data_IF_453916046669
#
_entry.id   IF_453916046669
#
_cell.length_a   1.000
_cell.length_b   1.000
_cell.length_c   1.000
_cell.angle_alpha   90.00
_cell.angle_beta   90.00
_cell.angle_gamma   90.00
#
_symmetry.space_group_name_H-M   'P 1'
#
loop_
_entity.id
_entity.type
_entity.pdbx_description
1 polymer ?
#
# COMPACT_ATOMS: atom_id res chain seq x y z
N UNK A 1 3.92 -21.14 10.12
CA UNK A 1 3.59 -19.93 10.07
C UNK A 1 4.18 -19.25 10.93
N UNK A 2 4.97 -18.05 11.31
CA UNK A 2 4.70 -16.97 12.59
C UNK A 2 3.23 -16.53 12.42
N UNK A 3 3.24 -15.87 13.53
CA UNK A 3 1.64 -15.48 14.35
C UNK A 3 2.50 -14.08 13.39
N UNK A 4 1.52 -13.25 12.48
CA UNK A 4 1.81 -12.08 11.86
C UNK A 4 0.08 -11.02 12.66
N UNK A 5 -0.12 -11.60 14.18
CA UNK A 5 -0.58 -10.56 15.00
C UNK A 5 -0.15 -9.85 15.57
N UNK A 6 0.47 -8.72 15.33
CA UNK A 6 0.50 -7.36 16.46
C UNK A 6 0.05 -7.53 17.84
N UNK A 7 1.46 -7.19 18.36
CA UNK A 7 1.10 -6.93 19.96
C UNK A 7 0.51 -6.19 20.75
N UNK A 8 -0.64 -6.06 20.87
CA UNK A 8 -1.86 -5.70 21.45
C UNK A 8 -2.44 -3.97 20.67
N UNK A 9 -3.43 -3.81 20.66
CA UNK A 9 -4.97 -2.75 21.57
C UNK A 9 -6.28 -2.94 20.77
N UNK A 10 -7.01 -2.47 21.41
CA UNK A 10 -8.26 -2.35 21.83
C UNK A 10 -8.74 -1.30 22.05
N UNK A 11 -9.39 -0.29 21.24
CA UNK A 11 -9.72 1.07 20.70
C UNK A 11 -11.64 0.82 20.75
N UNK A 12 -12.37 1.13 21.61
CA UNK A 12 -13.77 1.28 20.91
C UNK A 12 -14.29 0.96 19.06
N UNK A 13 -14.65 0.71 18.45
CA UNK A 13 -14.45 0.51 16.99
C UNK A 13 -15.48 1.40 16.75
N UNK A 14 -15.07 2.28 15.60
CA UNK A 14 -16.64 3.47 15.09
C UNK A 14 -17.36 2.40 14.17
N UNK A 15 -18.45 2.39 14.52
CA UNK A 15 -19.94 1.83 13.82
C UNK A 15 -20.07 2.17 12.54
N UNK A 16 -21.01 1.78 11.26
CA UNK A 16 -20.71 2.11 10.10
C UNK A 16 -19.38 2.47 9.72
N UNK A 17 -18.55 2.20 9.61
CA UNK A 17 -17.45 2.47 9.00
C UNK A 17 -17.54 1.33 7.44
N UNK A 18 -16.85 1.72 6.36
CA UNK A 18 -17.20 0.91 4.93
C UNK A 18 -15.88 0.98 4.47
N UNK A 19 -15.23 -0.13 3.87
CA UNK A 19 -13.99 -0.05 3.16
C UNK A 19 -13.61 1.01 2.16
N UNK A 20 -15.03 0.87 1.40
CA UNK A 20 -15.09 2.00 0.32
C UNK A 20 -15.03 3.16 0.56
N UNK A 21 -14.83 3.85 1.53
CA UNK A 21 -14.91 4.96 2.57
C UNK A 21 -13.56 5.24 3.17
N UNK A 22 -13.58 4.36 4.17
CA UNK A 22 -12.86 4.77 5.82
C UNK A 22 -11.37 4.14 5.91
N UNK A 23 -11.30 3.23 4.43
CA UNK A 23 -10.40 2.82 4.16
C UNK A 23 -8.56 3.49 3.76
N UNK A 24 -7.46 3.05 3.57
CA UNK A 24 -6.49 4.03 3.21
C UNK A 24 -6.78 3.93 1.66
N UNK A 25 -6.77 2.96 0.81
CA UNK A 25 -7.47 2.67 -0.39
C UNK A 25 -8.18 3.57 -1.10
N UNK A 26 -9.26 3.82 -0.05
CA UNK A 26 -10.49 4.67 -0.36
C UNK A 26 -10.31 6.27 -0.57
N UNK A 27 -9.59 6.91 0.56
CA UNK A 27 -8.92 7.93 0.53
C UNK A 27 -7.63 7.95 -0.24
N UNK A 28 -6.64 7.39 -0.85
CA UNK A 28 -5.99 7.34 -2.02
C UNK A 28 -6.38 7.44 -2.96
N UNK A 29 -7.33 6.56 -4.04
CA UNK A 29 -7.81 6.39 -4.81
C UNK A 29 -8.99 6.91 -4.79
N UNK A 30 -9.81 7.66 -4.12
CA UNK A 30 -11.03 7.95 -4.22
C UNK A 30 -12.41 7.32 -4.85
N UNK A 31 -12.59 7.78 -5.98
CA UNK A 31 -13.86 7.36 -6.93
C UNK A 31 -13.75 6.33 -7.54
N UNK A 32 -12.28 5.95 -7.51
CA UNK A 32 -11.69 4.72 -8.34
C UNK A 32 -11.36 3.77 -7.50
N UNK A 33 -11.64 3.68 -6.21
CA UNK A 33 -11.24 2.29 -5.29
C UNK A 33 -12.09 1.50 -5.37
N UNK A 34 -13.62 1.11 -5.96
CA UNK A 34 -14.30 0.12 -6.26
C UNK A 34 -13.60 -0.52 -7.97
N UNK A 35 -13.19 0.21 -8.72
CA UNK A 35 -12.52 -0.28 -9.77
C UNK A 35 -11.37 -0.82 -9.37
N UNK A 36 -10.48 -0.45 -8.41
CA UNK A 36 -9.29 -1.25 -7.81
C UNK A 36 -10.12 -2.64 -7.44
N UNK A 37 -10.67 -2.23 -6.56
CA UNK A 37 -11.23 -3.76 -5.97
C UNK A 37 -11.75 -4.53 -6.96
N UNK A 38 -12.29 -4.17 -7.78
CA UNK A 38 -13.21 -5.01 -9.10
C UNK A 38 -11.77 -5.59 -9.48
N UNK A 39 -10.60 -4.84 -10.39
CA UNK A 39 -9.73 -5.33 -10.71
C UNK A 39 -8.97 -6.45 -10.35
N UNK A 40 -8.50 -6.76 -8.64
CA UNK A 40 -8.24 -7.07 -8.37
C UNK A 40 -9.20 -8.43 -7.70
N UNK A 41 -10.15 -9.06 -6.82
CA UNK A 41 -10.98 -9.37 -6.73
C UNK A 41 -12.07 -10.04 -7.79
N UNK A 42 -12.03 -9.58 -8.79
CA UNK A 42 -12.29 -9.90 -10.29
C UNK A 42 -13.84 -10.39 -10.12
N UNK A 43 -14.69 -9.58 -9.07
CA UNK A 43 -15.75 -8.88 -8.72
C UNK A 43 -16.42 -7.91 -7.78
N UNK A 44 -17.37 -7.81 -7.75
CA UNK A 44 -17.29 -6.18 -6.36
C UNK A 44 -17.65 -6.82 -5.15
N UNK A 45 -16.41 -6.26 -4.78
CA UNK A 45 -16.39 -5.92 -3.46
C UNK A 45 -17.80 -5.70 -2.61
N UNK A 46 -18.93 -5.28 -3.23
CA UNK A 46 -20.55 -4.96 -2.34
C UNK A 46 -20.66 -6.13 -2.21
N UNK A 47 -20.37 -7.39 -3.16
CA UNK A 47 -21.07 -8.96 -3.10
C UNK A 47 -20.55 -9.64 -1.67
N UNK A 48 -19.46 -9.02 -1.97
CA UNK A 48 -18.03 -10.12 -0.56
C UNK A 48 -18.61 -9.58 0.67
N UNK A 49 -18.84 -10.64 1.62
CA UNK A 49 -18.72 -10.35 2.90
C UNK A 49 -17.63 -9.92 3.91
N UNK A 50 -17.19 -8.49 3.14
CA UNK A 50 -16.42 -7.84 4.04
C UNK A 50 -16.17 -7.85 5.35
N UNK A 51 -15.35 -8.48 6.91
CA UNK A 51 -15.13 -8.26 7.84
C UNK A 51 -14.67 -7.15 8.45
N UNK A 52 -15.12 -6.61 9.11
CA UNK A 52 -14.27 -5.46 10.10
C UNK A 52 -14.91 -5.66 11.41
N UNK A 53 -13.99 -4.95 12.75
CA UNK A 53 -12.77 -5.54 12.74
C UNK A 53 -12.44 -6.92 12.35
N UNK A 54 -10.99 -7.32 12.05
CA UNK A 54 -10.66 -8.60 12.76
C UNK A 54 -9.93 -8.60 13.62
N UNK A 55 -10.08 -9.90 14.94
CA UNK A 55 -9.62 -10.27 16.36
C UNK A 55 -7.94 -10.06 15.81
N UNK A 56 -7.55 -9.40 16.94
CA UNK A 56 -5.65 -9.10 16.51
C UNK A 56 -5.59 -8.11 15.54
N UNK A 57 -6.58 -7.74 14.59
CA UNK A 57 -6.38 -6.18 13.39
C UNK A 57 -7.64 -5.85 13.81
N UNK A 58 -7.39 -4.61 14.68
CA UNK A 58 -8.42 -3.90 15.02
C UNK A 58 -8.90 -2.62 13.76
N UNK A 59 -8.52 -2.85 12.97
CA UNK A 59 -7.83 -1.55 11.85
C UNK A 59 -8.19 -2.33 10.40
N UNK A 60 -8.06 -3.86 10.60
CA UNK A 60 -8.50 -4.15 9.44
C UNK A 60 -10.14 -4.94 8.65
N UNK A 61 -10.02 -4.26 7.14
CA UNK A 61 -10.79 -4.67 6.44
C UNK A 61 -10.53 -6.12 5.77
N UNK A 62 -11.23 -7.11 5.66
CA UNK A 62 -10.57 -8.46 5.44
C UNK A 62 -11.76 -9.25 4.60
N UNK A 63 -11.10 -10.98 3.97
CA UNK A 63 -12.53 -11.37 3.61
C UNK A 63 -11.62 -12.98 3.64
N UNK A 64 -12.54 -13.86 4.64
CA UNK A 64 -11.97 -14.96 4.75
C UNK A 64 -11.57 -15.49 3.54
N UNK A 65 -10.22 -16.55 3.90
CA UNK A 65 -9.89 -17.72 3.03
C UNK A 65 -10.89 -18.02 2.16
N UNK A 66 -10.42 -18.08 0.67
CA UNK A 66 -11.65 -18.99 0.01
C UNK A 66 -12.70 -18.10 -0.46
N UNK A 67 -12.88 -16.62 -0.20
CA UNK A 67 -14.03 -15.98 -0.25
C UNK A 67 -13.73 -15.38 -1.82
N UNK A 68 -12.14 -15.21 -2.37
CA UNK A 68 -12.08 -15.30 -3.80
C UNK A 68 -11.07 -16.36 -3.79
N UNK A 69 -11.71 -17.33 -4.61
CA UNK A 69 -10.24 -18.63 -4.49
C UNK A 69 -8.97 -18.22 -5.44
N UNK A 70 -9.08 -17.17 -5.99
CA UNK A 70 -7.70 -17.03 -6.67
C UNK A 70 -6.70 -16.41 -6.38
N UNK A 71 -6.73 -16.15 -4.46
CA UNK A 71 -6.28 -15.31 -3.72
C UNK A 71 -5.66 -15.97 -2.68
N UNK A 72 -4.90 -15.78 -2.18
CA UNK A 72 -4.41 -16.82 -0.89
C UNK A 72 -4.09 -15.32 0.23
N UNK A 73 -4.34 -16.32 1.42
CA UNK A 73 -4.08 -15.53 2.70
C UNK A 73 -2.43 -14.55 3.34
N UNK A 74 -2.66 -12.90 3.12
CA UNK A 74 -1.56 -12.53 3.56
C UNK A 74 -1.54 -12.31 4.90
N UNK A 75 -2.12 -12.61 5.64
CA UNK A 75 -2.93 -12.46 7.44
C UNK A 75 -3.10 -13.33 8.44
N UNK A 76 -2.71 -13.42 9.26
CA UNK A 76 -3.87 -14.56 10.47
C UNK A 76 -4.43 -13.78 11.56
N UNK A 77 -5.93 -13.83 11.98
CA UNK A 77 -5.89 -13.74 13.27
C UNK A 77 -5.29 -13.97 14.38
N UNK A 78 -5.77 -13.51 15.35
CA UNK A 78 -5.45 -13.82 16.80
C UNK A 78 -5.97 -15.12 17.15
N UNK A 79 -6.26 -16.05 16.13
CA UNK A 79 -6.53 -17.49 16.60
C UNK A 79 -5.95 -18.14 15.22
N UNK A 80 -5.15 -17.74 14.22
CA UNK A 80 -4.51 -18.54 13.32
C UNK A 80 -5.52 -18.43 11.96
N UNK A 81 -6.72 -18.22 11.97
CA UNK A 81 -7.73 -18.14 10.88
C UNK A 81 -7.13 -17.15 9.83
N UNK A 82 -6.44 -17.98 8.87
CA UNK A 82 -6.37 -16.79 7.38
C UNK A 82 -7.16 -16.05 6.79
N UNK A 83 -6.67 -15.11 6.43
CA UNK A 83 -7.66 -13.88 5.65
C UNK A 83 -7.12 -13.35 4.39
N UNK A 84 -7.31 -12.28 3.52
CA UNK A 84 -7.19 -11.59 2.69
C UNK A 84 -7.39 -10.23 3.57
N UNK A 85 -5.90 -10.34 3.99
CA UNK A 85 -6.26 -8.41 4.22
C UNK A 85 -6.26 -7.01 2.95
N UNK A 86 -7.69 -7.02 2.79
CA UNK A 86 -7.95 -6.02 1.69
C UNK A 86 -7.53 -4.43 1.90
N UNK A 87 -7.65 -3.80 2.85
CA UNK A 87 -7.26 -2.73 3.33
C UNK A 87 -7.32 -2.71 4.97
N UNK A 88 -6.54 -1.11 5.27
CA UNK A 88 -6.65 -0.63 6.84
C UNK A 88 -7.61 0.72 6.97
N UNK A 89 -8.15 0.29 8.29
CA UNK A 89 -8.82 1.68 8.67
C UNK A 89 -8.13 2.96 8.58
N UNK A 90 -8.14 4.25 8.64
CA UNK A 90 -6.86 5.35 8.18
C UNK A 90 -7.97 5.99 9.70
N UNK A 91 -6.49 6.59 10.23
CA UNK A 91 -6.71 7.51 11.23
C UNK A 91 -6.51 9.15 10.67
N UNK A 92 -7.21 9.69 10.40
CA UNK A 92 -7.34 10.68 9.74
C UNK A 92 -6.75 11.81 10.67
N UNK A 93 -6.25 11.70 11.94
CA UNK A 93 -6.20 12.75 13.16
C UNK A 93 -4.67 12.62 13.07
N UNK A 94 -4.19 11.68 12.55
CA UNK A 94 -2.54 12.11 12.29
C UNK A 94 -2.23 13.11 10.81
N UNK A 95 -2.63 12.86 9.89
CA UNK A 95 -2.89 13.69 8.15
C UNK A 95 -3.27 12.66 7.88
N UNK A 96 -3.45 13.74 6.35
CA UNK A 96 -4.44 13.27 4.79
C UNK A 96 -3.48 12.05 4.56
N UNK A 97 -4.03 10.85 4.00
CA UNK A 97 -3.94 10.35 3.24
C UNK A 97 -3.11 10.98 1.62
N UNK A 98 -2.42 10.95 1.47
CA UNK A 98 -2.34 11.77 -0.25
C UNK A 98 -2.58 10.79 -1.61
N UNK A 99 -3.79 11.45 -2.18
CA UNK A 99 -4.62 11.24 -3.15
C UNK A 99 -3.74 10.88 -4.04
N UNK A 100 -3.97 9.92 -4.69
CA UNK A 100 -3.60 9.42 -5.71
C UNK A 100 -4.64 9.40 -7.02
N UNK A 101 -4.62 9.35 -8.32
CA UNK A 101 -5.07 8.88 -9.19
C UNK A 101 -5.05 7.27 -9.99
N UNK A 102 -5.68 6.77 -9.72
CA UNK A 102 -5.51 5.08 -9.79
C UNK A 102 -5.03 4.81 -11.11
N UNK A 103 -3.50 4.60 -11.26
CA UNK A 103 -2.97 3.95 -12.79
C UNK A 103 -3.56 3.07 -13.22
N UNK A 104 -3.75 3.18 -14.75
CA UNK A 104 -3.86 1.89 -15.68
C UNK A 104 -3.34 1.71 -16.81
N UNK A 105 -2.83 1.23 -17.34
CA UNK A 105 -2.23 1.00 -18.86
C UNK A 105 -3.68 1.93 -19.71
N UNK A 106 -2.66 2.59 -20.69
CA UNK A 106 -3.29 3.34 -21.60
C UNK A 106 -4.27 2.58 -22.76
N UNK A 107 -3.68 1.66 -23.40
CA UNK A 107 -4.25 0.84 -24.55
C UNK A 107 -4.72 -0.25 -24.08
N UNK A 108 -6.25 -0.29 -24.48
CA UNK A 108 -7.13 -1.37 -23.88
C UNK A 108 -6.66 -2.83 -24.46
N UNK A 109 -5.63 -3.22 -25.19
CA UNK A 109 -4.72 -4.69 -24.88
C UNK A 109 -3.92 -4.54 -23.69
N UNK A 110 -3.30 -3.85 -23.51
CA UNK A 110 -2.48 -3.93 -22.05
C UNK A 110 -3.34 -3.46 -20.60
N UNK A 111 -4.51 -2.81 -20.82
CA UNK A 111 -5.49 -2.99 -20.14
C UNK A 111 -5.96 -4.42 -19.74
N UNK A 112 -6.15 -5.04 -20.75
CA UNK A 112 -6.40 -6.68 -20.58
C UNK A 112 -6.04 -6.95 -20.46
N UNK A 113 -4.60 -7.59 -20.68
CA UNK A 113 -3.78 -8.88 -20.33
C UNK A 113 -3.17 -8.05 -18.66
N UNK A 114 -2.65 -6.93 -18.58
CA UNK A 114 -1.77 -6.76 -17.13
C UNK A 114 -2.87 -6.44 -16.46
N UNK A 115 -4.56 -6.01 -16.55
CA UNK A 115 -4.93 -5.72 -15.25
C UNK A 115 -6.30 -6.99 -15.37
N UNK A 116 -7.07 -6.83 -16.47
CA UNK A 116 -8.03 -7.58 -16.56
C UNK A 116 -8.15 -9.02 -16.33
N UNK A 117 -7.03 -9.71 -16.78
CA UNK A 117 -6.66 -10.73 -17.12
C UNK A 117 -5.53 -11.69 -16.39
N UNK A 118 -5.52 -10.66 -16.07
CA UNK A 118 -3.99 -10.70 -14.47
C UNK A 118 -4.55 -10.97 -13.36
N UNK A 119 -4.03 -11.87 -12.79
CA UNK A 119 -3.90 -11.82 -11.12
C UNK A 119 -3.38 -11.22 -10.74
N UNK A 120 -3.68 -9.89 -10.11
CA UNK A 120 -3.31 -8.94 -9.02
C UNK A 120 -3.15 -9.57 -8.02
N UNK A 121 -2.01 -8.98 -6.81
CA UNK A 121 -1.42 -9.43 -5.12
C UNK A 121 -2.34 -8.49 -4.56
N UNK A 122 -2.54 -8.98 -3.56
CA UNK A 122 -3.17 -8.22 -2.08
C UNK A 122 -2.11 -7.39 -2.24
N UNK A 123 -3.04 -5.96 -1.26
CA UNK A 123 -1.77 -4.95 -1.22
C UNK A 123 -0.88 -5.41 -0.46
N UNK A 124 -0.04 -4.44 0.01
CA UNK A 124 1.34 -5.16 1.18
C UNK A 124 1.34 -4.28 1.89
N UNK A 125 0.72 -3.94 3.37
CA UNK A 125 0.78 -3.39 4.76
C UNK A 125 1.75 -3.35 5.06
N UNK A 126 2.88 -1.76 5.74
CA UNK A 126 3.87 -2.05 6.48
C UNK A 126 2.93 -2.11 7.71
N UNK A 127 3.36 -2.80 8.93
CA UNK A 127 2.76 -2.92 9.78
C UNK A 127 4.08 -3.45 10.92
N UNK A 128 3.87 -2.60 12.06
CA UNK A 128 5.11 -2.59 12.66
C UNK A 128 4.66 -3.54 13.72
N UNK A 129 5.65 -3.88 14.99
CA UNK A 129 5.73 -5.01 15.70
C UNK A 129 4.58 -4.68 17.18
N UNK A 130 4.73 -2.95 17.28
CA UNK A 130 4.02 -2.61 18.01
C UNK A 130 2.22 -2.21 17.41
N UNK A 131 1.91 -2.88 16.64
CA UNK A 131 0.65 -2.70 15.93
C UNK A 131 0.72 -0.91 15.43
N UNK A 132 1.71 -0.33 15.39
CA UNK A 132 1.86 0.73 14.35
C UNK A 132 1.48 0.71 12.78
N UNK A 133 1.26 1.55 11.97
CA UNK A 133 0.78 1.36 10.45
C UNK A 133 1.82 1.98 10.11
N UNK A 134 2.45 1.59 8.94
CA UNK A 134 3.25 2.34 8.24
C UNK A 134 5.03 2.35 8.52
N UNK A 135 5.89 3.05 7.73
CA UNK A 135 7.59 3.52 8.04
C UNK A 135 7.80 4.95 7.67
N UNK A 136 8.43 5.69 7.92
CA UNK A 136 8.97 6.82 7.34
C UNK A 136 9.32 6.88 6.28
N UNK A 137 9.42 7.84 4.78
CA UNK A 137 10.29 7.84 4.06
C UNK A 137 11.47 7.58 4.11
N UNK A 138 11.77 8.69 5.55
CA UNK A 138 13.18 8.86 5.58
C UNK A 138 14.08 7.25 5.97
N UNK A 139 13.32 6.21 7.17
CA UNK A 139 13.32 5.24 7.59
C UNK A 139 13.28 4.21 6.71
N UNK A 140 12.77 4.19 6.18
CA UNK A 140 12.42 3.05 4.86
C UNK A 140 13.86 3.11 3.75
N UNK A 141 13.81 4.62 3.03
CA UNK A 141 14.86 4.88 2.44
C UNK A 141 16.68 4.54 2.95
N UNK A 142 16.74 4.56 4.42
CA UNK A 142 18.05 4.47 5.11
C UNK A 142 18.00 3.16 5.42
N UNK A 143 16.69 2.11 5.16
CA UNK A 143 16.96 0.39 5.42
C UNK A 143 16.40 0.52 7.45
N UNK A 144 15.95 1.57 7.68
CA UNK A 144 15.61 1.12 9.46
C UNK A 144 14.15 0.51 9.05
N UNK A 145 14.01 -0.76 8.48
CA UNK A 145 12.61 -1.46 8.59
C UNK A 145 12.57 -2.52 9.87
N UNK A 146 13.70 -3.01 10.73
CA UNK A 146 13.62 -4.07 11.80
C UNK A 146 12.39 -4.04 12.59
N UNK A 147 11.68 -2.92 12.78
CA UNK A 147 10.73 -2.69 13.48
C UNK A 147 9.53 -3.38 13.00
N UNK A 148 9.72 -3.87 11.81
CA UNK A 148 8.33 -4.31 10.83
C UNK A 148 8.28 -5.84 11.21
N UNK A 149 7.02 -6.49 11.26
CA UNK A 149 6.32 -7.66 11.16
C UNK A 149 7.13 -8.22 9.83
N UNK A 150 7.41 -9.34 10.47
CA UNK A 150 7.72 -10.11 9.46
C UNK A 150 8.63 -9.82 8.18
N UNK A 151 9.58 -8.70 9.13
CA UNK A 151 10.68 -7.79 7.85
C UNK A 151 11.36 -8.45 7.37
N UNK A 152 12.07 -9.83 7.64
CA UNK A 152 12.59 -10.92 6.91
C UNK A 152 11.87 -12.27 6.31
N UNK A 153 10.65 -12.15 5.86
CA UNK A 153 9.54 -12.88 5.32
C UNK A 153 9.73 -12.73 3.48
N UNK A 154 9.83 -13.31 2.81
CA UNK A 154 9.63 -13.44 1.66
C UNK A 154 8.46 -12.90 0.96
N UNK A 155 8.69 -11.78 0.33
CA UNK A 155 7.32 -11.26 -0.45
C UNK A 155 6.75 -11.69 -1.54
N UNK A 156 5.60 -11.69 -1.80
CA UNK A 156 5.47 -12.48 -3.15
C UNK A 156 4.93 -10.34 -3.92
N UNK A 157 5.77 -10.17 -5.09
CA UNK A 157 5.76 -8.82 -5.56
C UNK A 157 4.87 -9.14 -7.40
N UNK A 158 4.03 -10.07 -7.21
CA UNK A 158 3.69 -10.40 -8.58
C UNK A 158 4.49 -11.65 -9.57
N UNK A 159 5.51 -12.01 -9.20
CA UNK A 159 6.39 -13.25 -9.44
C UNK A 159 7.12 -12.65 -10.83
N UNK A 160 6.55 -11.47 -11.34
CA UNK A 160 8.15 -10.62 -12.11
C UNK A 160 9.48 -10.93 -11.78
N UNK A 161 10.54 -10.60 -12.52
CA UNK A 161 12.27 -10.12 -12.04
C UNK A 161 12.30 -8.75 -11.81
N UNK A 162 11.10 -8.23 -12.29
CA UNK A 162 11.30 -6.59 -11.79
C UNK A 162 9.86 -5.78 -11.53
N UNK A 163 9.54 -5.12 -11.63
CA UNK A 163 8.57 -4.32 -11.20
C UNK A 163 8.55 -2.70 -11.74
N UNK A 164 7.81 -1.63 -11.56
CA UNK A 164 7.29 -0.22 -11.62
C UNK A 164 6.75 0.22 -10.57
N UNK A 165 7.68 0.79 -9.56
CA UNK A 165 6.65 1.75 -8.40
C UNK A 165 5.73 3.08 -9.13
N UNK A 166 4.92 3.30 -9.38
CA UNK A 166 4.45 4.46 -9.53
C UNK A 166 3.94 5.40 -8.88
N UNK A 167 4.06 7.13 -8.79
CA UNK A 167 3.30 7.88 -8.18
C UNK A 167 2.81 8.83 -9.06
N UNK A 168 1.38 9.05 -8.50
CA UNK A 168 0.63 10.04 -9.23
C UNK A 168 0.54 11.24 -7.86
N UNK A 169 1.34 11.66 -7.63
CA UNK A 169 1.25 13.00 -6.40
C UNK A 169 0.71 14.10 -7.16
N UNK A 170 -0.47 14.72 -6.38
CA UNK A 170 -0.96 16.25 -6.81
C UNK A 170 -0.64 16.68 -7.23
N UNK A 171 -0.86 17.56 -8.61
CA UNK A 171 -0.47 17.95 -8.62
C UNK A 171 1.10 18.36 -9.48
N UNK A 172 1.61 17.00 -9.50
CA UNK A 172 3.02 16.51 -10.23
C UNK A 172 2.63 15.39 -11.14
N UNK A 173 3.61 15.58 -12.20
CA UNK A 173 3.42 14.55 -13.31
C UNK A 173 3.83 12.91 -13.07
N UNK A 174 2.71 11.92 -13.74
CA UNK A 174 3.24 10.84 -13.30
C UNK A 174 4.70 10.64 -13.38
N UNK A 175 5.36 9.84 -12.22
CA UNK A 175 6.84 9.25 -11.98
C UNK A 175 6.64 8.06 -11.62
N UNK A 176 7.55 7.59 -12.29
CA UNK A 176 8.01 5.97 -11.77
C UNK A 176 9.27 5.75 -11.92
N UNK A 177 9.45 4.23 -11.40
CA UNK A 177 10.97 3.97 -10.49
C UNK A 177 10.74 2.31 -11.14
N UNK A 178 11.72 1.77 -11.63
CA UNK A 178 11.80 0.43 -12.20
C UNK A 178 13.05 -0.34 -10.94
N UNK A 179 12.40 -1.34 -9.71
CA UNK A 179 13.64 -2.18 -9.17
C UNK A 179 13.55 -3.32 -9.50
N UNK A 180 14.25 -4.06 -9.64
CA UNK A 180 14.37 -5.83 -9.22
C UNK A 180 13.66 -6.28 -8.15
N UNK A 181 12.95 -6.95 -8.13
CA UNK A 181 12.65 -8.22 -7.01
C UNK A 181 12.48 -9.63 -6.73
N UNK A 182 14.31 -9.79 -6.92
CA UNK A 182 14.73 -10.77 -6.46
C UNK A 182 16.06 -10.18 -6.17
N UNK A 183 16.29 -11.21 -5.26
CA UNK A 183 18.42 -10.81 -4.60
C UNK A 183 18.96 -10.96 -5.60
N UNK A 184 20.05 -10.31 -5.71
CA UNK A 184 20.97 -10.59 -6.60
C UNK A 184 22.24 -11.70 -6.47
N UNK A 185 21.61 -13.08 -5.33
CA UNK A 185 22.39 -14.08 -5.30
C UNK A 185 22.67 -14.91 -6.21
N UNK A 186 23.27 -16.04 -6.32
CA UNK A 186 23.03 -17.27 -7.43
C UNK A 186 21.82 -17.26 -6.98
N UNK A 187 21.06 -17.80 -6.09
CA UNK A 187 20.02 -18.46 -5.46
C UNK A 187 18.82 -17.37 -6.44
N UNK A 188 18.75 -16.35 -6.50
CA UNK A 188 17.59 -15.55 -7.15
C UNK A 188 16.43 -15.38 -6.18
N UNK A 189 16.76 -15.21 -5.21
CA UNK A 189 15.55 -15.64 -4.07
C UNK A 189 14.40 -14.63 -4.27
N UNK A 190 12.82 -14.94 -4.07
CA UNK A 190 12.34 -13.89 -3.71
C UNK A 190 12.71 -12.56 -2.88
N UNK A 191 13.17 -11.61 -3.31
CA UNK A 191 13.24 -10.59 -2.28
C UNK A 191 12.36 -10.82 -1.32
N UNK A 192 13.16 -10.37 0.74
CA UNK A 192 12.27 -9.80 2.09
C UNK A 192 11.08 -8.50 1.62
N UNK A 193 10.54 -8.79 3.01
CA UNK A 193 9.99 -7.37 2.95
C UNK A 193 10.93 -5.98 3.00
N UNK A 194 12.00 -6.31 4.08
CA UNK A 194 12.54 -5.39 4.13
C UNK A 194 13.86 -4.69 2.68
N UNK A 195 13.49 -5.43 2.39
CA UNK A 195 14.46 -5.37 0.89
C UNK A 195 13.91 -4.30 0.16
N UNK A 196 12.29 -5.54 -0.29
CA UNK A 196 11.51 -4.08 -0.85
C UNK A 196 11.15 -3.15 -0.46
N UNK A 197 10.85 -2.87 1.11
CA UNK A 197 10.34 -1.26 1.15
C UNK A 197 12.02 -0.83 1.04
N UNK A 198 12.74 -1.16 1.19
CA UNK A 198 13.75 0.22 0.55
C UNK A 198 14.30 0.15 -0.08
N UNK A 199 13.45 -0.49 -1.41
CA UNK A 199 13.43 -0.16 -2.83
C UNK A 199 12.39 1.03 -2.80
N UNK A 200 11.06 0.62 -2.38
CA UNK A 200 9.98 1.83 -2.61
C UNK A 200 10.25 3.29 -1.60
N UNK A 201 11.25 3.02 -0.68
CA UNK A 201 11.66 4.31 0.20
C UNK A 201 12.67 5.21 -0.81
N UNK A 202 13.51 4.18 -1.47
CA UNK A 202 14.62 4.82 -1.95
C UNK A 202 13.74 5.83 -3.30
N UNK A 203 12.80 4.93 -3.96
CA UNK A 203 11.97 5.52 -5.11
C UNK A 203 11.37 6.29 -4.55
N UNK A 204 10.90 6.79 -3.56
CA UNK A 204 9.80 8.03 -3.18
C UNK A 204 11.21 9.17 -2.68
N UNK A 205 12.10 8.91 -2.08
CA UNK A 205 13.21 9.76 -1.64
C UNK A 205 13.70 9.96 -2.76
N UNK A 206 14.23 9.45 -4.14
CA UNK A 206 14.16 10.33 -5.30
C UNK A 206 13.33 10.93 -6.04
N UNK A 207 11.90 10.67 -5.62
CA UNK A 207 10.46 11.72 -6.68
C UNK A 207 10.80 12.38 -5.49
N UNK A 208 10.92 13.01 -4.12
CA UNK A 208 10.43 13.70 -3.59
C UNK A 208 11.84 14.75 -4.03
N UNK A 209 12.93 14.21 -3.99
CA UNK A 209 14.41 14.95 -4.49
C UNK A 209 13.78 15.90 -6.01
N UNK A 210 13.73 14.94 -6.91
CA UNK A 210 13.19 15.26 -8.51
C UNK A 210 12.29 16.29 -8.68
N UNK A 211 11.05 16.12 -7.63
CA UNK A 211 10.14 17.16 -7.50
C UNK A 211 10.01 18.43 -6.59
N UNK A 212 11.53 18.42 -5.67
CA UNK A 212 12.03 19.52 -4.81
C UNK A 212 11.33 20.95 -5.42
N UNK A 213 11.93 21.17 -6.74
CA UNK A 213 12.34 22.30 -7.14
C UNK A 213 10.92 22.98 -7.99
N UNK A 214 9.80 21.50 -8.45
CA UNK A 214 8.81 21.90 -9.14
C UNK A 214 7.25 22.25 -8.18
N UNK A 215 6.96 23.41 -9.01
CA UNK A 215 5.48 23.75 -8.56
C UNK A 215 4.46 22.71 -9.12
N UNK A 216 3.36 22.53 -7.72
CA UNK A 216 2.62 21.55 -8.11
C UNK A 216 0.90 22.42 -8.71
N UNK A 217 0.40 21.61 -10.30
CA UNK A 217 -0.03 22.38 -10.48
C UNK A 217 -1.56 22.37 -9.99
N UNK A 218 -2.86 23.48 -9.68
CA UNK A 218 -3.45 23.15 -8.77
C UNK A 218 -4.27 22.76 -7.68
N UNK A 219 -2.86 22.80 -6.98
CA UNK A 219 -2.17 21.57 -5.57
C UNK A 219 -2.01 22.10 -4.60
N UNK A 220 -1.88 23.68 -4.12
CA UNK A 220 -0.22 24.12 -3.49
C UNK A 220 0.29 23.53 -2.08
N UNK A 221 -1.20 22.93 -1.37
CA UNK A 221 -1.42 22.28 -0.34
C UNK A 221 -0.40 21.15 -0.22
N UNK A 222 0.02 20.30 -1.62
CA UNK A 222 0.51 19.40 -1.75
C UNK A 222 2.07 19.25 -2.13
N UNK A 223 2.86 20.54 -2.10
CA UNK A 223 3.72 21.05 -2.87
C UNK A 223 4.93 20.70 -1.84
N UNK A 224 5.59 20.00 -3.03
CA UNK A 224 7.16 18.92 -1.71
C UNK A 224 8.37 20.09 -2.14
N UNK A 225 8.75 19.77 -0.87
CA UNK A 225 10.54 20.42 -1.00
C UNK A 225 10.59 21.51 0.17
N UNK A 226 11.82 22.52 0.25
CA UNK A 226 11.96 23.26 1.10
C UNK A 226 10.88 24.20 1.97
N UNK A 227 10.58 23.86 3.34
CA UNK A 227 9.72 24.37 3.89
C UNK A 227 8.00 24.27 3.56
N UNK A 228 7.98 22.43 2.81
CA UNK A 228 6.69 21.89 2.51
C UNK A 228 6.99 20.56 2.80
N UNK A 229 6.09 19.67 2.30
CA UNK A 229 6.33 18.31 2.44
C UNK A 229 7.95 17.66 2.01
N UNK A 230 8.72 16.94 3.30
CA UNK A 230 9.34 16.31 2.75
C UNK A 230 9.46 15.21 3.09
N UNK A 231 10.45 14.19 3.38
CA UNK A 231 10.50 13.02 3.44
C UNK A 231 10.16 12.48 4.60
N UNK A 232 10.59 13.25 6.01
CA UNK A 232 10.22 12.90 7.22
C UNK A 232 8.67 13.40 7.63
N UNK A 233 8.10 13.92 6.52
CA UNK A 233 6.37 13.77 6.92
C UNK A 233 5.43 12.94 6.30
N UNK A 234 6.27 11.97 5.59
CA UNK A 234 5.70 10.90 4.67
C UNK A 234 5.90 9.66 5.24
N UNK A 235 4.46 9.17 5.67
CA UNK A 235 4.85 7.56 6.25
C UNK A 235 4.00 7.28 4.70
N UNK A 236 4.59 5.69 4.71
CA UNK A 236 4.59 4.86 3.75
C UNK A 236 4.24 3.68 4.49
N UNK A 237 2.91 3.56 4.06
CA UNK A 237 1.81 2.61 4.93
C UNK A 237 1.78 1.46 3.98
N UNK A 238 1.92 1.35 2.82
CA UNK A 238 2.01 -0.22 2.06
C UNK A 238 1.93 0.01 0.48
N UNK A 239 1.70 -0.52 -0.09
CA UNK A 239 1.85 -0.90 -1.82
C UNK A 239 0.12 -1.35 -2.49
N UNK A 240 0.10 -0.71 -3.51
CA UNK A 240 -0.97 -1.54 -3.71
C UNK A 240 -0.51 -2.01 -5.28
N UNK A 241 -0.80 -3.02 -5.59
CA UNK A 241 -0.39 -3.84 -7.09
C UNK A 241 -1.78 -3.22 -8.18
N UNK A 242 -1.75 -2.56 -8.79
CA UNK A 242 -2.07 -1.78 -9.88
C UNK A 242 -2.32 -2.78 -11.03
N UNK A 243 -1.20 -3.25 -11.24
CA UNK A 243 -1.16 -4.00 -12.87
C UNK A 243 -0.42 -4.97 -12.51
N UNK A 244 -0.13 -5.76 -13.17
CA UNK A 244 1.02 -7.29 -13.09
C UNK A 244 2.44 -7.02 -13.15
N UNK A 245 2.98 -5.73 -13.19
CA UNK A 245 4.39 -5.06 -13.11
C UNK A 245 4.30 -3.74 -12.65
N UNK A 246 3.10 -3.15 -12.06
CA UNK A 246 3.22 -1.53 -11.95
C UNK A 246 2.42 -1.92 -10.17
N UNK A 247 3.33 -1.17 -9.36
CA UNK A 247 2.98 -0.85 -7.89
C UNK A 247 2.81 0.67 -7.61
N UNK A 248 1.73 1.25 -6.99
CA UNK A 248 1.58 2.45 -6.54
C UNK A 248 1.68 2.32 -4.40
N UNK A 249 2.36 3.26 -4.28
CA UNK A 249 2.68 3.44 -2.73
C UNK A 249 1.58 4.14 -1.90
N UNK A 250 1.17 3.28 -1.24
CA UNK A 250 -0.21 3.87 -0.01
C UNK A 250 1.01 5.04 1.00
N UNK A 251 0.49 6.36 0.86
CA UNK A 251 0.70 7.26 1.53
C UNK A 251 0.29 8.19 2.40
N UNK A 252 0.45 8.55 3.56
CA UNK A 252 -0.04 8.87 4.31
C UNK A 252 1.03 10.40 5.15
N UNK A 253 0.47 11.63 5.04
CA UNK A 253 1.37 12.92 5.89
C UNK A 253 1.73 12.14 7.37
N UNK A 254 2.53 12.32 8.16
CA UNK A 254 2.24 12.48 9.45
C UNK A 254 1.77 13.83 10.38
N UNK A 255 1.42 15.00 9.34
CA UNK A 255 0.84 15.96 10.31
C UNK A 255 -0.26 16.53 9.34
N UNK A 256 -1.38 17.02 9.89
CA UNK A 256 -2.24 18.12 9.29
C UNK A 256 -1.63 18.54 7.99
N UNK A 257 -2.53 18.91 6.86
CA UNK A 257 -2.09 19.99 5.70
C UNK A 257 -2.54 20.88 6.30
N UNK A 258 -1.53 22.17 6.56
CA UNK A 258 -2.04 23.25 6.80
C UNK A 258 -2.38 24.09 5.60
N UNK A 259 -3.25 24.70 5.85
CA UNK A 259 -3.91 25.25 4.52
C UNK A 259 -4.24 26.74 4.62
#
# INVERSE_FOLDING_TARGET
>A
MQSLVPHTFQPSHPTGVDILRDGFLAHMFGVFTELFFQSLLKTSIRSLPVQFPLQGWPSAFALSQGAVTTLQANVVDAYQYPYLLLDLLVNTAIGPVVPQTLWVPRSSRDLAQYVLEATLELPIFFVRNDGGIGITVADASAGNSASLLGSTRAVNVGGRTSVHLRIQWPGYKEWRRQFQTRDETAARSVITLDRFIRHVGRSLDRFLEAMSSEIPDGFPQWRIGPNAIGRHDITIVGVAHVSSGSWMPILQLNHPLVV
#
